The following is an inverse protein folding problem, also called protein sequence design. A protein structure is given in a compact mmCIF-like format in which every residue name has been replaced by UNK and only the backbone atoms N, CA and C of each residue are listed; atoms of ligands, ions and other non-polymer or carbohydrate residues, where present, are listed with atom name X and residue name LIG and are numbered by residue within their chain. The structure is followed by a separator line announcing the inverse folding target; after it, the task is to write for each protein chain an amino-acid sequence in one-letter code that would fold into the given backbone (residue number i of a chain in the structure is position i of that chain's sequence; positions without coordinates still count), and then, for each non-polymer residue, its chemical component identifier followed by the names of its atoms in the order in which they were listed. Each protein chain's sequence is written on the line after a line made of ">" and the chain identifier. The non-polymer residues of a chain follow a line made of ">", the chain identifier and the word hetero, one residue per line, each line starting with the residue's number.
data_IF_780814316597
#
_entry.id   IF_780814316597
#
_cell.length_a   1.000
_cell.length_b   1.000
_cell.length_c   1.000
_cell.angle_alpha   90.00
_cell.angle_beta   90.00
_cell.angle_gamma   90.00
#
_symmetry.space_group_name_H-M   'P 1'
#
loop_
_entity.id
_entity.type
_entity.pdbx_description
1 polymer ?
#
# COMPACT_ATOMS: atom_id res chain seq x y z
N UNK A 1 -17.38 6.29 -4.06
CA UNK A 1 -16.18 5.90 -3.04
C UNK A 1 -16.79 6.56 -1.74
N UNK A 2 -17.55 6.24 -0.80
CA UNK A 2 -17.91 7.17 0.38
C UNK A 2 -16.71 8.10 0.30
N UNK A 3 -16.95 9.96 0.92
CA UNK A 3 -15.77 10.44 1.67
C UNK A 3 -15.42 10.09 2.78
N UNK A 4 -16.04 9.25 3.79
CA UNK A 4 -15.79 8.91 4.40
C UNK A 4 -14.72 7.87 5.05
N UNK A 5 -14.18 7.26 3.88
CA UNK A 5 -13.27 6.30 3.95
C UNK A 5 -11.89 7.21 3.60
N UNK A 6 -11.95 8.67 2.83
CA UNK A 6 -10.62 8.97 2.12
C UNK A 6 -9.69 9.22 2.92
N UNK A 7 -9.96 9.77 4.74
CA UNK A 7 -8.59 10.12 5.97
C UNK A 7 -7.87 8.94 5.89
N UNK A 8 -8.63 7.52 6.13
CA UNK A 8 -8.12 6.53 6.28
C UNK A 8 -7.24 5.48 4.83
N UNK A 9 -7.84 6.09 3.86
CA UNK A 9 -7.31 5.56 2.50
C UNK A 9 -5.90 6.77 2.66
N UNK A 10 -5.80 7.68 2.56
CA UNK A 10 -4.96 8.73 2.32
C UNK A 10 -3.51 8.30 3.49
N UNK A 11 -3.85 7.99 4.63
CA UNK A 11 -2.89 7.54 5.82
C UNK A 11 -2.09 6.25 5.52
N UNK A 12 -3.06 5.04 4.69
CA UNK A 12 -3.03 4.03 4.31
C UNK A 12 -1.54 4.04 3.15
N UNK A 13 -2.13 5.26 2.31
CA UNK A 13 -1.18 5.20 1.12
C UNK A 13 -0.12 5.75 1.40
N UNK A 14 0.49 7.25 2.46
CA UNK A 14 1.03 7.52 3.39
C UNK A 14 2.21 6.44 3.37
N UNK A 15 1.66 5.74 3.83
CA UNK A 15 2.65 4.63 4.97
C UNK A 15 3.04 3.04 4.30
N UNK A 16 2.31 2.94 3.25
CA UNK A 16 2.16 2.31 1.75
C UNK A 16 3.52 2.40 1.32
N UNK A 17 3.74 3.63 0.67
CA UNK A 17 4.82 4.35 0.09
C UNK A 17 6.25 4.01 0.83
N UNK A 18 6.16 4.62 2.28
CA UNK A 18 7.44 3.97 2.95
C UNK A 18 7.90 2.25 3.03
N UNK A 19 7.12 1.97 3.12
CA UNK A 19 7.58 0.46 3.18
C UNK A 19 7.79 -0.29 1.35
N UNK A 20 7.27 0.02 0.65
CA UNK A 20 7.66 -0.07 -0.70
C UNK A 20 8.55 0.03 -1.13
N UNK A 21 9.01 1.17 -0.40
CA UNK A 21 10.82 1.53 -1.54
C UNK A 21 11.24 1.02 -0.50
N UNK A 22 11.33 -0.31 0.50
CA UNK A 22 12.40 -0.88 1.08
C UNK A 22 12.49 -2.18 1.36
N UNK A 23 10.90 -2.91 1.22
CA UNK A 23 11.17 -4.22 0.89
C UNK A 23 11.12 -4.49 -0.78
N UNK A 24 12.15 -5.04 -1.13
CA UNK A 24 11.32 -5.28 -2.67
C UNK A 24 10.60 -6.13 -3.34
N UNK A 25 10.11 -7.35 -2.74
CA UNK A 25 8.80 -7.86 -2.76
C UNK A 25 7.74 -7.21 -2.74
N UNK A 26 7.47 -5.74 -2.00
CA UNK A 26 6.56 -5.20 -1.62
C UNK A 26 5.30 -5.59 -2.74
N UNK A 27 5.54 -4.48 -3.89
CA UNK A 27 4.98 -4.74 -4.83
C UNK A 27 4.22 -6.10 -5.74
N UNK A 28 5.04 -7.04 -5.72
CA UNK A 28 4.67 -7.93 -6.31
C UNK A 28 3.67 -8.65 -5.37
N UNK A 29 3.52 -8.91 -3.77
CA UNK A 29 3.11 -9.11 -2.99
C UNK A 29 1.25 -8.71 -3.19
N UNK A 30 1.92 -7.55 -2.56
CA UNK A 30 0.59 -6.56 -2.99
C UNK A 30 -0.35 -7.04 -4.04
N UNK A 31 0.23 -6.55 -5.40
CA UNK A 31 -0.52 -7.27 -6.46
C UNK A 31 -1.33 -8.29 -6.93
N UNK A 32 -0.21 -9.21 -6.07
CA UNK A 32 -1.08 -10.57 -6.27
C UNK A 32 -2.30 -10.83 -5.13
N UNK A 33 -2.09 -10.24 -3.90
CA UNK A 33 -3.47 -10.60 -3.10
C UNK A 33 -4.61 -9.78 -3.80
N UNK A 34 -3.94 -8.24 -4.00
CA UNK A 34 -5.30 -7.96 -4.89
C UNK A 34 -6.09 -9.19 -6.13
N UNK A 35 -5.30 -9.09 -6.46
CA UNK A 35 -5.56 -9.61 -7.86
C UNK A 35 -6.54 -11.44 -7.21
N UNK A 36 -6.31 -11.83 -5.95
CA UNK A 36 -7.06 -12.91 -5.61
C UNK A 36 -8.17 -12.56 -5.01
N UNK A 37 -8.32 -11.47 -4.29
CA UNK A 37 -9.81 -10.51 -3.52
C UNK A 37 -10.32 -10.49 -4.81
N UNK A 38 -9.73 -9.91 -5.41
CA UNK A 38 -11.27 -9.33 -6.98
C UNK A 38 -11.46 -10.74 -7.73
N UNK A 39 -10.82 -11.67 -8.00
CA UNK A 39 -10.65 -13.16 -8.36
C UNK A 39 -12.36 -13.64 -7.68
N UNK A 40 -12.43 -13.83 -6.12
CA UNK A 40 -13.01 -14.26 -5.32
C UNK A 40 -14.46 -13.25 -5.14
N UNK A 41 -14.20 -11.90 -5.56
CA UNK A 41 -15.36 -10.93 -5.25
C UNK A 41 -16.13 -11.40 -7.09
N UNK A 42 -15.29 -11.41 -7.81
CA UNK A 42 -16.23 -11.57 -9.32
C UNK A 42 -16.81 -13.54 -9.04
N UNK A 43 -16.02 -14.24 -8.25
CA UNK A 43 -17.26 -15.39 -8.08
C UNK A 43 -17.91 -15.33 -7.46
N UNK A 44 -18.41 -14.55 -6.41
CA UNK A 44 -19.73 -14.53 -5.11
C UNK A 44 -18.74 -15.18 -4.03
N UNK A 45 -17.51 -15.63 -3.95
CA UNK A 45 -16.96 -16.19 -2.83
C UNK A 45 -16.37 -15.67 -1.86
N UNK A 46 -17.37 -15.35 -0.99
CA UNK A 46 -17.47 -14.23 0.00
C UNK A 46 -16.37 -14.83 1.01
N UNK A 47 -16.11 -15.98 1.43
CA UNK A 47 -15.13 -16.70 2.43
C UNK A 47 -13.73 -16.69 1.86
N UNK A 48 -13.56 -16.96 0.52
CA UNK A 48 -12.26 -16.90 -0.07
C UNK A 48 -11.77 -15.34 -0.07
N UNK A 49 -12.74 -14.39 -0.34
CA UNK A 49 -12.26 -12.93 -0.09
C UNK A 49 -11.92 -12.51 1.26
N UNK A 50 -12.48 -13.30 1.72
CA UNK A 50 -12.07 -12.51 3.20
C UNK A 50 -10.71 -13.20 3.98
N UNK A 51 -10.67 -14.27 3.51
CA UNK A 51 -9.29 -15.10 3.77
C UNK A 51 -8.12 -14.09 3.30
N UNK A 52 -8.18 -14.34 2.14
CA UNK A 52 -7.01 -13.19 1.06
C UNK A 52 -7.18 -11.56 1.84
N UNK A 53 -8.45 -11.34 2.28
CA UNK A 53 -8.18 -9.94 2.79
C UNK A 53 -7.20 -10.04 4.14
N UNK A 54 -7.50 -10.58 4.83
CA UNK A 54 -7.21 -11.26 6.77
C UNK A 54 -5.50 -11.22 6.02
N UNK A 55 -5.08 -12.37 5.32
CA UNK A 55 -3.69 -12.78 4.81
C UNK A 55 -3.00 -11.64 4.05
N UNK A 56 -3.58 -10.33 3.41
CA UNK A 56 -3.16 -9.11 3.13
C UNK A 56 -2.46 -8.02 3.95
N UNK A 57 -3.69 -8.14 5.11
CA UNK A 57 -3.38 -6.93 6.11
C UNK A 57 -2.33 -7.47 7.03
N UNK A 58 -2.54 -8.79 7.31
CA UNK A 58 -1.13 -9.67 8.11
C UNK A 58 0.23 -9.24 7.58
N UNK A 59 0.39 -9.53 5.97
CA UNK A 59 1.67 -9.19 5.23
C UNK A 59 1.79 -8.11 5.54
N UNK A 60 1.18 -7.16 5.21
CA UNK A 60 1.13 -5.56 5.29
C UNK A 60 1.73 -5.46 7.05
N UNK A 61 1.72 -6.08 7.90
CA UNK A 61 1.95 -5.61 9.03
C UNK A 61 3.18 -6.00 9.15
N UNK A 62 4.03 -7.56 8.38
CA UNK A 62 4.91 -8.17 8.36
C UNK A 62 5.99 -7.44 7.76
N UNK A 63 5.67 -6.66 6.55
CA UNK A 63 6.61 -6.36 6.27
C UNK A 63 6.85 -4.59 6.73
N UNK A 64 6.06 -4.27 8.01
CA UNK A 64 6.79 -3.09 8.52
C UNK A 64 8.23 -3.99 9.43
N UNK A 65 8.02 -5.08 9.88
CA UNK A 65 8.37 -5.67 10.55
C UNK A 65 10.51 -6.11 10.10
N UNK A 66 10.14 -6.44 8.38
CA UNK A 66 11.37 -6.93 8.02
C UNK A 66 11.97 -5.38 7.74
N UNK A 67 10.89 -4.41 7.34
CA UNK A 67 11.97 -3.10 6.77
C UNK A 67 12.34 -2.29 8.43
N UNK A 68 11.70 -3.07 9.49
CA UNK A 68 12.45 -2.46 10.81
C UNK A 68 12.10 -0.99 11.14
N UNK A 69 10.74 -0.59 10.35
CA UNK A 69 10.26 0.42 10.68
C UNK A 69 9.27 0.56 11.84
N UNK A 70 9.46 1.61 12.62
CA UNK A 70 8.41 1.45 14.09
C UNK A 70 7.00 2.21 13.41
N UNK A 71 6.02 1.30 13.95
CA UNK A 71 5.02 1.42 13.49
C UNK A 71 4.04 2.68 14.13
N UNK A 72 4.69 2.80 15.52
CA UNK A 72 4.62 3.70 16.50
C UNK A 72 4.84 5.59 15.68
N UNK A 73 6.02 5.33 14.84
CA UNK A 73 6.20 6.57 13.96
C UNK A 73 4.89 7.54 13.45
N UNK A 74 5.23 8.60 13.88
CA UNK A 74 4.09 9.60 13.40
C UNK A 74 4.33 9.73 11.54
N UNK A 75 2.82 9.04 10.65
CA UNK A 75 3.09 9.09 9.82
C UNK A 75 2.91 10.53 9.12
N UNK A 76 3.75 11.19 8.61
CA UNK A 76 3.16 12.65 8.06
C UNK A 76 2.85 12.42 6.84
N UNK A 77 1.63 13.84 7.20
CA UNK A 77 0.87 13.70 5.80
C UNK A 77 1.68 13.61 4.73
N UNK A 78 1.20 12.60 3.62
CA UNK A 78 1.39 12.35 2.46
C UNK A 78 0.78 14.19 1.70
N UNK A 79 1.72 15.11 2.05
CA UNK A 79 1.66 16.42 1.31
C UNK A 79 1.40 16.36 0.13
N UNK A 80 0.19 16.72 -0.58
CA UNK A 80 -0.40 15.65 -2.04
C UNK A 80 0.91 16.30 -3.21
N UNK A 81 1.86 14.71 -3.32
CA UNK A 81 3.25 15.29 -3.62
C UNK A 81 3.10 15.62 -4.78
N UNK A 82 3.57 17.12 -5.28
CA UNK A 82 3.67 17.94 -6.74
C UNK A 82 4.14 16.67 -7.24
N UNK A 83 4.16 16.09 -8.15
CA UNK A 83 5.13 15.38 -9.54
C UNK A 83 5.58 16.76 -10.05
N UNK A 84 6.95 17.38 -9.40
CA UNK A 84 7.46 18.25 -10.22
C UNK A 84 8.72 17.36 -10.76
N UNK A 85 9.06 16.78 -11.69
CA UNK A 85 9.58 16.16 -12.49
C UNK A 85 10.85 17.30 -12.72
N UNK A 86 11.90 17.43 -11.88
CA UNK A 86 13.17 18.53 -12.40
C UNK A 86 14.24 17.61 -13.52
N UNK A 87 13.38 17.98 -14.57
CA UNK A 87 14.24 17.61 -15.74
C UNK A 87 15.65 18.78 -15.96
N UNK A 88 16.88 17.52 -15.44
CA UNK A 88 18.09 18.30 -15.86
C UNK A 88 18.43 19.28 -16.57
N UNK A 89 18.45 20.06 -16.32
CA UNK A 89 19.63 20.89 -17.64
C UNK A 89 21.03 20.21 -18.11
N UNK A 90 21.20 19.96 -19.63
CA UNK A 90 22.12 19.75 -19.94
C UNK A 90 23.03 20.49 -21.27
N UNK A 91 23.78 21.39 -20.16
CA UNK A 91 24.36 22.24 -20.83
C UNK A 91 25.17 21.66 -22.37
N UNK A 92 24.85 23.05 -23.32
CA UNK A 92 25.68 22.57 -24.75
C UNK A 92 25.92 24.05 -24.71
#
# INVERSE_FOLDING_TARGET
>A
MSLSQEPLLQLLGSSLVRFIEVVPQARSRIAAAQRRILEAVERGDAAAARTWCEKHIRDYRRGFELAGIDRGLPIAAADGASLTTKTRSRKR
#
